data_IF_350335458913
#
_entry.id   IF_350335458913
#
_cell.length_a   1.000
_cell.length_b   1.000
_cell.length_c   1.000
_cell.angle_alpha   90.00
_cell.angle_beta   90.00
_cell.angle_gamma   90.00
#
_symmetry.space_group_name_H-M   'P 1'
#
loop_
_entity.id
_entity.type
_entity.pdbx_description
1 polymer ?
#
# COMPACT_ATOMS: atom_id res chain seq x y z
N UNK A 1 -9.46 -11.28 -20.76
CA UNK A 1 -8.95 -9.81 -20.56
C UNK A 1 -8.33 -9.49 -19.52
N UNK A 2 -9.11 -9.34 -18.09
CA UNK A 2 -8.75 -8.55 -16.89
C UNK A 2 -8.82 -10.10 -16.03
N UNK A 3 -7.76 -10.19 -15.07
CA UNK A 3 -7.43 -11.31 -13.91
C UNK A 3 -7.67 -10.27 -12.72
N UNK A 4 -9.18 -9.98 -11.72
CA UNK A 4 -9.19 -9.80 -10.23
C UNK A 4 -8.24 -10.27 -9.23
N UNK A 5 -7.19 -9.56 -9.14
CA UNK A 5 -6.33 -10.76 -8.25
C UNK A 5 -5.92 -10.37 -6.26
N UNK A 6 -6.89 -10.89 -5.80
CA UNK A 6 -6.83 -10.33 -4.32
C UNK A 6 -6.05 -11.30 -3.46
N UNK A 7 -5.43 -10.36 -3.08
CA UNK A 7 -4.33 -11.12 -1.50
C UNK A 7 -4.93 -11.33 -0.42
N UNK A 8 -5.30 -11.94 0.75
CA UNK A 8 -6.20 -12.53 1.37
C UNK A 8 -4.99 -12.76 2.52
N UNK A 9 -4.94 -12.21 3.92
CA UNK A 9 -4.25 -12.86 5.04
C UNK A 9 -5.10 -12.16 5.96
N UNK A 10 -5.89 -12.73 6.58
CA UNK A 10 -6.98 -13.05 7.99
C UNK A 10 -8.00 -12.49 7.97
N UNK A 11 -8.57 -12.34 6.45
CA UNK A 11 -9.52 -11.64 6.37
C UNK A 11 -10.82 -12.11 5.40
N UNK A 12 -12.39 -11.90 5.84
CA UNK A 12 -13.41 -11.97 5.11
C UNK A 12 -13.47 -11.37 3.73
N UNK A 13 -13.48 -12.00 2.74
CA UNK A 13 -13.11 -11.37 0.97
C UNK A 13 -14.95 -11.56 0.94
N UNK A 14 -15.56 -12.63 1.27
CA UNK A 14 -17.37 -12.49 0.42
C UNK A 14 -17.86 -11.70 0.29
N UNK A 15 -17.80 -10.44 0.98
CA UNK A 15 -18.73 -9.24 0.25
C UNK A 15 -18.04 -8.95 -0.73
N UNK A 16 -16.74 -8.58 -0.81
CA UNK A 16 -15.93 -7.87 -1.80
C UNK A 16 -15.97 -8.72 -3.10
N UNK A 17 -16.07 -9.81 -3.42
CA UNK A 17 -16.12 -10.88 -4.38
C UNK A 17 -17.45 -10.77 -4.88
N UNK A 18 -18.74 -11.24 -3.83
CA UNK A 18 -19.89 -10.80 -4.45
C UNK A 18 -20.30 -9.84 -5.33
N UNK A 19 -19.97 -8.45 -4.84
CA UNK A 19 -20.15 -7.72 -5.62
C UNK A 19 -19.54 -7.64 -6.87
N UNK A 20 -17.83 -8.20 -7.13
CA UNK A 20 -17.31 -7.84 -8.08
C UNK A 20 -17.92 -8.99 -9.33
N UNK A 21 -18.66 -10.15 -8.77
CA UNK A 21 -19.08 -11.04 -9.21
C UNK A 21 -20.26 -10.69 -10.26
N UNK A 22 -21.32 -9.68 -9.59
CA UNK A 22 -22.08 -9.05 -9.45
C UNK A 22 -21.96 -7.84 -10.89
N UNK A 23 -21.20 -7.40 -10.81
CA UNK A 23 -20.34 -6.27 -11.46
C UNK A 23 -19.52 -7.18 -13.09
N UNK A 24 -19.23 -8.32 -12.85
CA UNK A 24 -18.96 -8.84 -14.02
C UNK A 24 -19.89 -9.27 -15.14
N UNK A 25 -20.91 -9.74 -14.24
CA UNK A 25 -22.22 -10.27 -14.81
C UNK A 25 -22.92 -9.33 -15.58
N UNK A 26 -22.74 -7.97 -15.18
CA UNK A 26 -23.35 -6.84 -16.10
C UNK A 26 -22.52 -5.98 -16.86
N UNK A 27 -21.54 -6.92 -17.17
CA UNK A 27 -20.20 -6.35 -18.75
C UNK A 27 -20.23 -7.20 -19.91
N UNK A 28 -19.98 -6.42 -20.34
CA UNK A 28 -20.19 -7.55 -22.11
C UNK A 28 -18.97 -8.53 -22.28
N UNK A 29 -17.90 -8.21 -21.48
CA UNK A 29 -16.48 -8.50 -21.47
C UNK A 29 -16.71 -10.13 -20.94
N UNK A 30 -16.63 -11.22 -21.57
CA UNK A 30 -16.74 -12.32 -20.62
C UNK A 30 -15.12 -12.94 -20.60
N UNK A 31 -14.30 -12.10 -20.43
CA UNK A 31 -12.51 -12.53 -20.28
C UNK A 31 -12.50 -12.26 -19.11
N UNK A 32 -12.94 -12.15 -17.70
CA UNK A 32 -12.89 -11.65 -16.58
C UNK A 32 -12.84 -12.81 -15.08
N UNK A 33 -12.02 -13.14 -14.74
CA UNK A 33 -11.87 -13.71 -13.36
C UNK A 33 -11.33 -13.37 -12.12
N UNK A 34 -12.05 -13.64 -11.14
CA UNK A 34 -11.26 -13.54 -9.80
C UNK A 34 -9.90 -14.86 -8.95
N UNK A 35 -8.95 -14.00 -9.08
CA UNK A 35 -8.00 -15.44 -8.61
C UNK A 35 -7.66 -14.53 -6.66
N UNK A 36 -8.04 -15.51 -6.07
CA UNK A 36 -8.05 -15.06 -4.54
C UNK A 36 -6.49 -15.87 -3.89
N UNK A 37 -5.53 -15.20 -3.45
CA UNK A 37 -4.78 -16.19 -2.93
C UNK A 37 -4.24 -15.89 -1.51
N UNK A 38 -4.47 -16.87 -0.83
CA UNK A 38 -4.91 -16.81 0.95
C UNK A 38 -3.36 -16.96 1.62
N UNK A 39 -2.75 -15.77 2.15
CA UNK A 39 -1.38 -15.95 2.74
C UNK A 39 -1.28 -16.77 4.08
N UNK A 40 -1.55 -17.91 4.14
CA UNK A 40 -1.76 -18.70 5.24
C UNK A 40 -2.37 -17.73 6.13
N UNK A 41 -3.84 -17.54 6.11
CA UNK A 41 -4.82 -17.13 7.03
C UNK A 41 -5.09 -18.28 8.17
N UNK A 42 -5.74 -17.99 8.66
CA UNK A 42 -6.57 -19.22 10.03
C UNK A 42 -7.58 -19.56 9.37
N UNK A 43 -8.12 -20.74 9.69
CA UNK A 43 -8.70 -21.65 9.34
C UNK A 43 -10.22 -21.37 9.13
N UNK A 44 -10.63 -20.37 10.31
CA UNK A 44 -12.07 -19.73 10.04
C UNK A 44 -11.96 -18.88 8.73
N UNK A 45 -11.16 -18.12 8.23
CA UNK A 45 -10.71 -17.31 6.97
C UNK A 45 -10.49 -17.96 5.84
N UNK A 46 -10.22 -19.08 6.11
CA UNK A 46 -9.25 -20.19 5.15
C UNK A 46 -11.28 -20.55 4.68
N UNK A 47 -11.54 -21.40 5.16
CA UNK A 47 -13.00 -21.67 5.42
C UNK A 47 -13.84 -20.83 4.55
N UNK A 48 -14.23 -19.63 4.98
CA UNK A 48 -15.49 -18.63 4.82
C UNK A 48 -14.64 -18.20 3.21
N UNK A 49 -13.73 -18.13 2.75
CA UNK A 49 -13.27 -17.56 1.53
C UNK A 49 -13.59 -18.28 0.15
N UNK A 50 -13.29 -19.90 0.84
CA UNK A 50 -13.58 -20.87 -0.12
C UNK A 50 -14.55 -21.32 -0.90
N UNK A 51 -14.69 -20.21 -1.95
CA UNK A 51 -16.23 -19.36 -3.02
C UNK A 51 -16.10 -20.60 -3.63
N UNK A 52 -16.97 -21.18 -4.04
CA UNK A 52 -17.07 -22.24 -5.63
C UNK A 52 -17.84 -21.30 -6.44
N UNK A 53 -17.61 -20.97 -7.43
CA UNK A 53 -17.66 -20.12 -8.85
C UNK A 53 -16.33 -20.32 -9.83
N UNK A 54 -17.49 -20.79 -10.86
CA UNK A 54 -16.49 -21.01 -12.12
C UNK A 54 -15.32 -19.93 -12.57
N UNK A 55 -15.57 -18.51 -12.17
CA UNK A 55 -15.06 -17.24 -12.35
C UNK A 55 -14.25 -16.88 -11.74
N UNK A 56 -13.67 -18.09 -10.46
CA UNK A 56 -13.09 -17.46 -9.20
C UNK A 56 -12.40 -19.07 -8.99
N UNK A 57 -11.06 -18.63 -8.96
CA UNK A 57 -9.74 -19.44 -8.33
C UNK A 57 -9.25 -18.97 -6.81
N UNK A 58 -9.60 -20.08 -5.85
CA UNK A 58 -9.11 -19.57 -4.83
C UNK A 58 -7.73 -20.39 -4.46
N UNK A 59 -6.65 -20.19 -4.09
CA UNK A 59 -5.14 -20.74 -3.79
C UNK A 59 -4.97 -20.17 -2.10
N UNK A 60 -4.85 -21.91 -1.74
CA UNK A 60 -4.30 -21.62 -0.24
C UNK A 60 -2.99 -21.77 -0.15
N UNK A 61 -2.23 -20.56 0.37
CA UNK A 61 -0.29 -21.24 0.58
C UNK A 61 -0.19 -21.43 2.14
N UNK A 62 0.89 -22.73 2.35
CA UNK A 62 1.01 -23.29 3.63
C UNK A 62 1.34 -22.10 4.08
N UNK A 63 2.51 -21.35 3.86
CA UNK A 63 3.03 -20.31 4.61
C UNK A 63 3.10 -18.99 4.72
N UNK A 64 2.95 -17.89 5.15
CA UNK A 64 2.80 -16.42 4.66
C UNK A 64 4.32 -16.11 4.44
N UNK A 65 4.14 -15.72 2.73
CA UNK A 65 4.88 -15.11 1.94
C UNK A 65 5.12 -13.47 1.71
N UNK A 66 4.20 -13.03 2.57
CA UNK A 66 4.24 -11.43 2.47
C UNK A 66 3.87 -10.64 1.24
N UNK A 67 3.51 -9.46 1.27
CA UNK A 67 2.74 -8.55 0.29
C UNK A 67 3.15 -8.10 -0.81
N UNK A 68 4.78 -8.20 -1.07
CA UNK A 68 5.50 -8.24 -2.35
C UNK A 68 5.31 -9.47 -2.94
N UNK A 69 6.15 -10.36 -2.51
CA UNK A 69 6.01 -12.23 -2.87
C UNK A 69 4.45 -12.49 -3.30
N UNK A 70 3.67 -12.45 -2.37
CA UNK A 70 2.54 -12.49 -2.93
C UNK A 70 1.90 -11.81 -4.26
N UNK A 71 1.87 -10.20 -4.14
CA UNK A 71 1.48 -9.83 -5.33
C UNK A 71 2.04 -10.14 -7.21
N UNK A 72 3.30 -10.67 -6.34
CA UNK A 72 4.46 -11.16 -7.76
C UNK A 72 3.88 -12.51 -8.24
N UNK A 73 3.57 -13.52 -6.80
CA UNK A 73 3.10 -14.96 -7.12
C UNK A 73 1.47 -14.80 -8.48
N UNK A 74 0.65 -13.87 -8.43
CA UNK A 74 -0.31 -13.97 -9.09
C UNK A 74 -0.22 -13.92 -10.53
N UNK A 75 1.27 -13.97 -10.95
CA UNK A 75 1.88 -13.93 -12.39
C UNK A 75 2.08 -15.48 -12.68
N UNK A 76 1.94 -16.39 -12.01
CA UNK A 76 2.10 -17.85 -12.52
C UNK A 76 0.40 -18.69 -12.21
N UNK A 77 -0.14 -17.52 -12.04
CA UNK A 77 -2.06 -18.07 -12.22
C UNK A 77 -2.63 -17.51 -13.05
N UNK A 78 -2.42 -16.57 -14.20
CA UNK A 78 -3.32 -16.19 -15.12
C UNK A 78 -2.23 -15.29 -15.97
N UNK A 79 -2.95 -16.10 -17.51
CA UNK A 79 -2.14 -15.42 -18.34
C UNK A 79 -2.77 -14.40 -19.01
N UNK A 80 -3.68 -13.41 -18.50
CA UNK A 80 -4.47 -12.72 -18.73
C UNK A 80 -3.83 -11.26 -18.94
N UNK A 81 -4.27 -10.20 -20.15
CA UNK A 81 -3.19 -8.76 -20.48
C UNK A 81 -2.98 -8.40 -19.39
N UNK A 82 -4.15 -7.96 -18.33
CA UNK A 82 -3.93 -7.42 -17.32
C UNK A 82 -4.38 -7.96 -15.71
N UNK A 83 -3.80 -7.68 -15.22
CA UNK A 83 -4.03 -7.64 -13.46
C UNK A 83 -4.60 -6.47 -12.34
N UNK A 84 -5.87 -6.51 -12.20
CA UNK A 84 -6.42 -5.80 -11.58
C UNK A 84 -6.42 -6.15 -9.78
N UNK A 85 -5.31 -5.05 -9.24
CA UNK A 85 -4.97 -5.95 -7.55
C UNK A 85 -6.23 -4.89 -6.81
N UNK A 86 -6.49 -5.66 -5.84
CA UNK A 86 -7.50 -4.79 -4.90
C UNK A 86 -6.99 -5.86 -3.30
N UNK A 87 -6.66 -4.74 -2.62
CA UNK A 87 -6.57 -5.50 -0.97
C UNK A 87 -7.74 -6.28 -0.28
N UNK A 88 -7.84 -7.07 -0.09
CA UNK A 88 -8.94 -7.75 0.82
C UNK A 88 -10.00 -7.30 1.40
N UNK A 89 -9.01 -5.90 2.33
CA UNK A 89 -10.27 -4.83 3.39
C UNK A 89 -10.74 -3.62 2.40
N UNK A 90 -11.03 -4.08 0.62
CA UNK A 90 -11.64 -3.46 0.17
C UNK A 90 -13.14 -3.48 -0.31
N UNK A 91 -13.95 -2.42 -0.53
CA UNK A 91 -15.43 -2.49 -0.85
C UNK A 91 -15.72 -1.52 -1.85
N UNK A 92 -16.16 -2.37 -2.86
CA UNK A 92 -17.30 -1.59 -4.28
C UNK A 92 -18.71 -1.43 -4.47
N UNK A 93 -19.06 -1.64 -3.09
CA UNK A 93 -20.35 -1.57 -2.75
C UNK A 93 -21.41 -0.37 -3.23
N UNK A 94 -20.54 0.93 -3.26
CA UNK A 94 -20.75 1.91 -3.40
C UNK A 94 -21.06 2.38 -4.89
N UNK A 95 -19.81 1.80 -5.71
CA UNK A 95 -19.40 2.02 -7.04
C UNK A 95 -20.02 0.58 -8.06
N UNK A 96 -20.77 1.01 -8.43
CA UNK A 96 -21.55 -0.20 -9.25
C UNK A 96 -20.96 -0.19 -10.71
N UNK A 97 -19.78 0.54 -11.23
CA UNK A 97 -19.06 0.86 -12.28
C UNK A 97 -17.67 0.06 -11.98
N UNK A 98 -17.83 -0.18 -10.76
CA UNK A 98 -15.64 0.05 -10.81
C UNK A 98 -15.22 -0.87 -11.80
N UNK A 99 -15.90 -2.34 -11.97
CA UNK A 99 -15.17 -3.05 -13.06
C UNK A 99 -15.48 -2.27 -14.52
N UNK A 100 -16.24 -1.80 -15.12
CA UNK A 100 -16.80 -0.96 -16.05
C UNK A 100 -15.98 0.26 -16.31
N UNK A 101 -15.73 0.71 -15.37
CA UNK A 101 -14.51 2.00 -15.17
C UNK A 101 -13.39 1.46 -15.90
N UNK A 102 -12.68 0.18 -15.36
CA UNK A 102 -11.44 -0.21 -16.09
C UNK A 102 -11.84 -0.55 -17.46
N UNK A 103 -12.65 -1.37 -17.63
CA UNK A 103 -12.86 -1.80 -18.86
C UNK A 103 -12.52 -0.50 -19.79
N UNK A 104 -13.37 0.51 -19.26
CA UNK A 104 -13.23 2.10 -20.38
C UNK A 104 -12.04 2.53 -20.36
N UNK A 105 -11.05 2.62 -18.91
CA UNK A 105 -10.01 3.18 -19.23
C UNK A 105 -8.94 2.33 -20.00
N UNK A 106 -8.84 1.20 -20.33
CA UNK A 106 -8.67 0.19 -20.86
C UNK A 106 -8.61 0.40 -22.37
N UNK A 107 -10.18 0.51 -22.49
CA UNK A 107 -10.63 0.95 -24.57
C UNK A 107 -9.99 2.01 -24.75
N UNK A 108 -10.00 3.51 -23.86
CA UNK A 108 -9.62 4.67 -24.39
C UNK A 108 -8.24 4.92 -24.66
N UNK A 109 -6.92 4.36 -23.43
CA UNK A 109 -6.02 4.79 -22.94
C UNK A 109 -4.88 4.06 -23.21
N UNK A 110 -5.54 2.72 -23.10
CA UNK A 110 -4.23 1.01 -23.52
C UNK A 110 -3.27 1.55 -22.48
N UNK A 111 -3.74 1.80 -21.45
CA UNK A 111 -2.58 2.24 -20.30
C UNK A 111 -1.88 1.11 -19.44
N UNK A 112 -0.30 1.58 -19.17
CA UNK A 112 0.36 0.41 -18.76
C UNK A 112 -0.37 0.09 -17.25
N UNK A 113 -0.16 1.21 -16.76
CA UNK A 113 -0.63 1.43 -15.02
C UNK A 113 -2.10 2.50 -14.76
N UNK A 114 -3.03 2.22 -14.10
CA UNK A 114 -4.00 3.10 -13.89
C UNK A 114 -4.15 2.42 -12.11
N UNK A 115 -4.31 3.24 -11.58
CA UNK A 115 -4.72 3.90 -10.59
C UNK A 115 -5.87 4.03 -10.15
N UNK A 116 -6.85 3.48 -9.67
CA UNK A 116 -8.83 3.93 -9.44
C UNK A 116 -8.61 5.13 -7.76
N UNK A 117 -7.39 4.79 -7.05
CA UNK A 117 -7.47 5.63 -5.66
C UNK A 117 -8.73 4.79 -4.48
N UNK A 118 -8.32 5.52 -3.48
CA UNK A 118 -8.69 4.87 -1.99
C UNK A 118 -9.82 5.88 -1.35
N UNK A 119 -10.64 5.70 -0.73
CA UNK A 119 -11.68 6.78 0.02
C UNK A 119 -11.42 5.64 1.59
N UNK A 120 -12.08 6.59 2.50
CA UNK A 120 -12.44 5.87 3.77
C UNK A 120 -13.69 6.55 4.22
N UNK A 121 -14.48 5.80 5.54
CA UNK A 121 -15.59 6.24 5.88
C UNK A 121 -16.08 7.41 5.97
N UNK A 122 -16.72 8.04 5.59
CA UNK A 122 -17.12 9.03 6.60
C UNK A 122 -17.21 9.66 7.93
N UNK A 123 -17.35 8.45 8.67
CA UNK A 123 -17.40 8.85 10.07
C UNK A 123 -16.11 7.71 10.74
N UNK A 124 -15.65 8.21 11.87
CA UNK A 124 -14.71 7.64 12.83
C UNK A 124 -15.63 6.39 12.74
N UNK A 125 -14.60 5.23 13.07
CA UNK A 125 -16.03 3.99 13.66
C UNK A 125 -16.00 4.17 15.05
N UNK A 126 -14.51 4.66 15.73
CA UNK A 126 -14.21 4.75 17.36
C UNK A 126 -13.44 5.40 17.37
N UNK A 127 -12.58 6.03 18.94
CA UNK A 127 -12.02 6.81 19.27
C UNK A 127 -10.58 6.51 19.01
N UNK A 128 -10.76 5.11 19.34
CA UNK A 128 -9.46 3.55 19.13
C UNK A 128 -9.09 3.63 17.99
N UNK A 129 -9.69 3.84 16.58
CA UNK A 129 -9.25 4.13 15.18
C UNK A 129 -9.22 5.63 14.96
N UNK A 130 -8.94 6.69 15.28
CA UNK A 130 -9.37 7.96 15.29
C UNK A 130 -7.98 8.37 14.76
N UNK A 131 -6.59 7.94 14.87
CA UNK A 131 -5.30 8.01 13.99
C UNK A 131 -4.89 7.35 12.77
N UNK A 132 -5.51 6.34 12.49
CA UNK A 132 -5.56 5.27 11.23
C UNK A 132 -6.43 6.20 10.45
N UNK A 133 -7.73 6.37 10.83
CA UNK A 133 -9.28 7.03 9.61
C UNK A 133 -8.96 8.64 9.99
N UNK A 134 -8.15 9.47 10.35
CA UNK A 134 -7.65 10.72 10.27
C UNK A 134 -6.80 10.47 9.00
N UNK A 135 -5.70 9.91 9.98
CA UNK A 135 -4.52 9.87 8.11
C UNK A 135 -5.02 9.16 6.66
N UNK A 136 -6.07 8.50 6.96
CA UNK A 136 -6.75 8.06 5.42
C UNK A 136 -7.89 8.50 4.70
N UNK A 137 -8.55 9.34 5.87
CA UNK A 137 -9.51 10.50 5.19
C UNK A 137 -8.34 11.91 4.70
N UNK A 138 -7.55 12.06 5.50
CA UNK A 138 -6.65 13.44 5.48
C UNK A 138 -5.39 13.40 4.38
N UNK A 139 -5.06 12.45 4.56
CA UNK A 139 -3.71 12.25 3.37
C UNK A 139 -3.72 11.09 2.72
N UNK A 140 -4.27 9.66 2.65
CA UNK A 140 -4.67 8.85 1.68
C UNK A 140 -5.54 8.94 0.70
N UNK A 141 -6.78 9.47 1.03
CA UNK A 141 -8.08 9.60 -0.09
C UNK A 141 -7.49 11.71 -0.67
N UNK A 142 -6.89 10.96 -1.82
CA UNK A 142 -6.56 12.13 -2.64
C UNK A 142 -7.50 12.11 -3.97
N UNK A 143 -8.09 13.32 -3.93
CA UNK A 143 -8.72 13.63 -5.49
C UNK A 143 -8.23 13.26 -7.01
N UNK A 144 -8.88 13.08 -7.57
CA UNK A 144 -8.37 12.75 -8.79
C UNK A 144 -7.24 13.88 -9.40
N UNK A 145 -7.53 14.80 -9.57
CA UNK A 145 -6.80 15.93 -9.40
C UNK A 145 -5.73 16.35 -8.80
N UNK A 146 -5.44 15.81 -7.60
CA UNK A 146 -4.36 15.74 -6.57
C UNK A 146 -3.53 14.51 -6.93
N UNK A 147 -3.91 13.50 -7.83
CA UNK A 147 -3.11 12.17 -8.17
C UNK A 147 -2.19 12.40 -9.40
N UNK A 148 -2.86 12.84 -9.95
CA UNK A 148 -2.76 13.54 -11.75
C UNK A 148 -1.56 13.94 -11.28
N UNK A 149 -1.32 15.30 -10.58
CA UNK A 149 -0.10 15.80 -10.26
C UNK A 149 1.10 15.50 -9.93
N UNK A 150 1.37 14.63 -9.20
CA UNK A 150 2.20 13.34 -8.71
C UNK A 150 2.18 11.88 -9.18
N UNK A 151 1.82 11.77 -10.35
CA UNK A 151 1.12 10.27 -10.58
C UNK A 151 2.03 8.95 -9.87
N UNK A 152 3.10 8.77 -10.02
CA UNK A 152 4.39 7.64 -9.75
C UNK A 152 4.20 8.05 -8.38
N UNK A 153 4.54 8.85 -7.26
CA UNK A 153 4.85 9.74 -6.63
C UNK A 153 3.59 9.18 -5.19
N UNK A 154 2.39 8.81 -5.90
CA UNK A 154 1.23 8.74 -5.23
C UNK A 154 0.45 7.28 -5.66
N UNK A 155 0.74 6.35 -6.13
CA UNK A 155 0.98 4.88 -6.46
C UNK A 155 0.35 4.33 -4.84
N UNK A 156 -0.86 3.39 -5.13
CA UNK A 156 -1.01 2.81 -4.62
C UNK A 156 -1.49 1.24 -4.70
N UNK A 157 -1.09 0.38 -3.78
CA UNK A 157 -1.16 -1.09 -4.16
C UNK A 157 -2.44 -1.65 -4.17
N UNK A 158 -3.35 -1.29 -3.32
CA UNK A 158 -4.60 -1.28 -2.72
C UNK A 158 -5.89 -1.54 -3.77
N UNK A 159 -5.55 -0.61 -4.75
CA UNK A 159 -6.54 -0.70 -6.31
C UNK A 159 -5.53 -0.21 -7.42
N UNK A 160 -5.24 -0.88 -8.32
CA UNK A 160 -4.43 -0.51 -9.32
C UNK A 160 -4.58 -1.82 -10.33
N UNK A 161 -4.50 -1.44 -11.66
CA UNK A 161 -4.40 -2.35 -12.83
C UNK A 161 -3.43 -2.16 -13.62
N UNK A 162 -2.56 -3.45 -14.27
CA UNK A 162 -1.07 -3.11 -14.36
C UNK A 162 -1.34 -4.31 -15.93
N UNK A 163 -0.33 -3.52 -17.01
CA UNK A 163 -0.42 -5.15 -18.28
C UNK A 163 0.85 -5.63 -17.68
N UNK A 164 0.26 -7.48 -18.06
CA UNK A 164 1.18 -8.14 -17.61
C UNK A 164 2.70 -8.40 -17.60
N UNK A 165 2.92 -7.59 -18.69
CA UNK A 165 4.10 -7.86 -19.20
C UNK A 165 5.26 -6.70 -18.51
N UNK A 166 4.66 -5.50 -18.24
CA UNK A 166 5.06 -4.62 -17.31
C UNK A 166 5.27 -5.19 -15.66
N UNK A 167 4.16 -5.52 -15.52
CA UNK A 167 4.53 -6.63 -14.10
C UNK A 167 5.84 -7.57 -14.02
N UNK A 168 5.79 -8.23 -14.95
CA UNK A 168 6.99 -9.41 -15.66
C UNK A 168 7.89 -8.59 -15.15
N UNK A 169 8.02 -7.34 -16.06
CA UNK A 169 9.39 -6.83 -15.76
C UNK A 169 9.77 -6.16 -14.67
N UNK A 170 8.62 -5.43 -13.88
CA UNK A 170 8.91 -4.71 -12.92
C UNK A 170 8.20 -5.15 -11.85
N UNK A 171 8.86 -6.00 -11.16
CA UNK A 171 7.85 -7.14 -9.86
C UNK A 171 7.78 -5.95 -8.24
N UNK A 172 7.08 -6.40 -7.86
CA UNK A 172 7.65 -5.79 -6.64
C UNK A 172 8.55 -6.00 -5.77
N UNK A 173 9.20 -5.27 -5.35
CA UNK A 173 10.81 -5.76 -4.24
C UNK A 173 10.33 -6.94 -3.17
N UNK A 174 11.08 -7.80 -3.18
CA UNK A 174 10.96 -8.84 -2.58
C UNK A 174 11.68 -8.98 -1.06
N UNK A 175 12.57 -7.98 -1.40
CA UNK A 175 14.12 -7.95 0.29
C UNK A 175 13.06 -7.60 1.36
N UNK A 176 11.63 -6.58 1.10
CA UNK A 176 11.58 -6.16 2.37
C UNK A 176 10.49 -7.09 3.02
N UNK A 177 11.03 -7.87 4.02
CA UNK A 177 9.90 -8.31 5.12
C UNK A 177 9.41 -8.22 6.20
N UNK A 178 9.24 -6.56 5.89
CA UNK A 178 7.95 -6.24 7.11
C UNK A 178 7.16 -5.64 6.16
N UNK A 179 6.76 -4.50 6.74
CA UNK A 179 5.00 -3.82 6.72
C UNK A 179 5.84 -2.29 6.07
N UNK A 180 5.48 -2.11 4.93
CA UNK A 180 5.84 -0.84 4.57
C UNK A 180 6.40 -0.16 2.92
N UNK A 181 6.16 0.31 2.23
CA UNK A 181 7.44 1.26 1.07
C UNK A 181 7.07 0.25 -0.20
N UNK A 182 6.76 -0.91 0.11
CA UNK A 182 6.65 -1.58 -1.32
C UNK A 182 5.70 -0.66 -2.34
N UNK A 183 4.62 0.09 -2.31
CA UNK A 183 4.15 0.78 -3.06
C UNK A 183 4.79 2.04 -3.36
N UNK A 184 5.97 2.67 -2.77
CA UNK A 184 6.86 3.50 -2.73
C UNK A 184 7.99 3.34 -4.04
N UNK A 185 8.43 2.23 -3.60
CA UNK A 185 9.32 1.50 -4.13
C UNK A 185 8.66 1.13 -5.59
N UNK A 186 7.78 0.81 -5.48
CA UNK A 186 6.92 0.40 -6.90
C UNK A 186 6.72 1.85 -7.58
N UNK A 187 6.24 2.67 -7.31
CA UNK A 187 5.84 4.29 -8.16
C UNK A 187 7.17 4.62 -8.26
N UNK A 188 8.32 4.38 -7.75
CA UNK A 188 9.76 5.01 -7.61
C UNK A 188 10.09 4.16 -9.12
N UNK A 189 10.22 2.65 -8.94
CA UNK A 189 10.62 2.02 -10.37
C UNK A 189 9.81 2.54 -11.44
N UNK A 190 8.57 2.24 -11.36
CA UNK A 190 7.44 3.05 -13.07
C UNK A 190 8.47 3.97 -13.37
N UNK A 191 8.81 5.44 -12.47
CA UNK A 191 8.88 6.78 -12.84
C UNK A 191 10.00 6.35 -13.59
N UNK A 192 11.42 5.71 -12.65
CA UNK A 192 12.24 5.88 -13.44
C UNK A 192 12.54 4.76 -14.43
N UNK A 193 11.87 3.96 -14.64
CA UNK A 193 11.57 3.48 -16.33
C UNK A 193 10.68 4.08 -17.50
N UNK A 194 10.53 5.00 -16.83
CA UNK A 194 9.33 6.54 -17.56
C UNK A 194 8.39 5.36 -17.80
N UNK A 195 7.77 5.05 -16.92
CA UNK A 195 6.10 3.98 -17.35
C UNK A 195 5.06 5.25 -16.60
N UNK A 196 3.92 5.56 -17.14
CA UNK A 196 2.85 7.04 -16.85
C UNK A 196 2.33 5.61 -16.40
N UNK A 197 1.44 6.10 -14.48
CA UNK A 197 0.83 5.92 -14.18
C UNK A 197 -0.31 6.37 -14.47
N UNK A 198 -1.88 6.23 -15.53
CA UNK A 198 -2.90 6.48 -15.00
C UNK A 198 -4.07 7.01 -13.88
N UNK A 199 -4.24 7.73 -13.77
CA UNK A 199 -5.16 8.29 -12.34
C UNK A 199 -6.64 8.05 -12.96
N UNK A 200 -7.35 7.15 -12.45
CA UNK A 200 -8.87 7.73 -12.98
C UNK A 200 -9.90 7.88 -11.35
N UNK A 201 -10.66 8.53 -12.04
CA UNK A 201 -12.12 8.08 -10.54
C UNK A 201 -12.66 6.91 -10.36
N UNK A 202 -12.09 5.63 -9.54
CA UNK A 202 -12.78 4.86 -9.56
C UNK A 202 -12.23 4.40 -8.11
N UNK A 203 -12.72 5.05 -6.97
CA UNK A 203 -11.84 4.88 -5.53
C UNK A 203 -12.32 3.26 -5.06
N UNK A 204 -12.02 2.45 -4.23
CA UNK A 204 -12.42 1.79 -3.12
C UNK A 204 -12.46 2.10 -2.32
N UNK A 205 -13.41 1.72 -1.32
CA UNK A 205 -14.26 2.05 0.06
C UNK A 205 -12.59 1.29 0.65
N UNK A 206 -11.71 1.63 1.84
CA UNK A 206 -11.20 0.68 2.65
C UNK A 206 -12.12 0.92 4.32
N UNK A 207 -12.27 -0.41 4.18
CA UNK A 207 -13.58 -0.69 5.90
C UNK A 207 -12.84 -1.41 7.01
N UNK A 208 -11.31 -1.52 6.77
CA UNK A 208 -10.62 -2.19 7.67
C UNK A 208 -9.70 -1.16 8.28
N UNK A 209 -10.10 -0.12 9.57
CA UNK A 209 -9.59 1.09 10.10
C UNK A 209 -8.85 -0.15 11.25
N UNK A 210 -7.65 0.16 11.33
CA UNK A 210 -6.92 -0.52 12.24
C UNK A 210 -6.97 0.67 13.54
N UNK A 211 -6.71 0.07 14.57
CA UNK A 211 -6.46 0.89 16.16
C UNK A 211 -5.20 1.35 15.86
N UNK A 212 -5.44 2.62 16.68
CA UNK A 212 -4.29 3.48 16.69
C UNK A 212 -3.03 3.40 17.32
N UNK A 213 -2.84 1.85 18.27
CA UNK A 213 -1.43 1.27 18.80
C UNK A 213 -1.48 0.04 17.62
N UNK A 214 -2.05 -0.42 16.78
CA UNK A 214 -1.46 -1.34 15.71
C UNK A 214 -1.35 -0.38 14.60
N UNK A 215 -1.54 0.87 13.96
CA UNK A 215 -1.15 2.07 13.14
C UNK A 215 0.01 2.55 13.51
N UNK A 216 0.08 3.06 14.89
CA UNK A 216 1.95 3.67 14.86
C UNK A 216 2.41 2.35 14.98
N UNK A 217 2.33 1.04 15.44
CA UNK A 217 3.36 0.22 15.14
C UNK A 217 3.54 -0.24 13.93
N UNK A 218 2.38 -0.31 13.14
CA UNK A 218 2.67 -0.68 11.64
C UNK A 218 3.40 1.22 10.81
N UNK A 219 3.64 1.86 11.22
CA UNK A 219 4.38 2.67 10.91
C UNK A 219 6.21 3.11 11.56
N UNK A 220 5.90 2.20 12.12
CA UNK A 220 7.23 2.10 13.44
C UNK A 220 7.98 0.92 12.30
N UNK A 221 7.19 -0.02 12.02
CA UNK A 221 7.69 -0.72 11.13
C UNK A 221 8.10 -0.39 9.33
N UNK A 222 7.59 0.72 9.09
CA UNK A 222 7.39 0.90 7.96
C UNK A 222 8.99 2.13 7.71
N UNK A 223 9.11 2.63 8.82
CA UNK A 223 10.26 3.48 8.91
C UNK A 223 11.53 2.75 9.18
N UNK A 224 11.52 1.58 9.74
CA UNK A 224 12.42 0.57 10.00
C UNK A 224 13.43 0.36 8.36
N UNK A 225 12.04 0.23 7.76
CA UNK A 225 12.02 -0.62 5.88
C UNK A 225 12.56 0.69 5.23
N UNK A 226 12.18 1.74 5.71
CA UNK A 226 12.63 2.93 4.83
C UNK A 226 13.95 3.04 4.78
N UNK A 227 14.19 3.38 6.60
CA UNK A 227 16.06 3.33 6.81
C UNK A 227 17.07 1.87 6.37
N UNK A 228 16.26 0.89 6.40
CA UNK A 228 16.90 0.16 5.47
C UNK A 228 17.11 0.28 4.08
N UNK A 229 16.39 0.78 3.23
CA UNK A 229 16.06 0.83 1.76
C UNK A 229 16.59 2.11 1.23
N UNK A 230 17.18 2.50 2.39
CA UNK A 230 18.68 4.08 2.16
C UNK A 230 19.45 3.78 2.25
N UNK A 231 19.65 3.00 3.29
CA UNK A 231 21.25 2.20 4.26
C UNK A 231 21.76 1.14 2.71
N UNK A 232 20.93 0.66 2.68
CA UNK A 232 21.16 -0.57 1.53
C UNK A 232 21.41 0.37 -0.14
N UNK A 233 20.85 1.54 -0.36
CA UNK A 233 21.19 1.95 -1.64
C UNK A 233 20.07 1.55 -2.17
N UNK A 234 18.84 1.08 -2.11
CA UNK A 234 17.91 0.76 -3.06
C UNK A 234 16.99 1.54 -3.36
N UNK A 235 17.04 2.57 -2.34
CA UNK A 235 16.53 4.17 -2.67
C UNK A 235 17.62 5.19 -3.04
N UNK A 236 17.87 5.39 -3.49
CA UNK A 236 19.28 6.39 -4.24
C UNK A 236 18.34 7.96 -3.26
N UNK A 237 19.87 9.01 -3.16
CA UNK A 237 19.45 10.02 -2.86
C UNK A 237 18.65 10.84 -4.08
N UNK A 238 19.08 10.31 -5.41
CA UNK A 238 18.12 10.71 -6.96
C UNK A 238 16.64 10.95 -6.49
N UNK A 239 16.17 9.46 -5.97
CA UNK A 239 14.80 9.34 -5.64
C UNK A 239 14.14 9.43 -4.41
N UNK A 240 14.70 10.53 -3.34
CA UNK A 240 14.24 11.08 -2.22
C UNK A 240 13.28 12.17 -2.43
N UNK A 241 13.07 12.71 -3.46
CA UNK A 241 12.10 13.67 -4.08
C UNK A 241 11.31 12.99 -3.74
N UNK A 242 10.56 11.64 -3.96
CA UNK A 242 9.61 11.04 -4.24
C UNK A 242 8.94 10.54 -2.96
N UNK A 243 9.84 10.15 -1.93
CA UNK A 243 9.20 10.46 -0.67
C UNK A 243 9.08 11.35 0.46
N UNK A 244 8.33 11.85 1.16
CA UNK A 244 7.78 13.58 1.57
C UNK A 244 8.86 13.27 2.66
N UNK A 245 8.95 12.17 3.84
CA UNK A 245 9.60 11.55 4.74
C UNK A 245 10.94 12.03 4.36
N UNK A 246 11.39 11.89 3.26
CA UNK A 246 13.12 11.43 3.19
C UNK A 246 13.37 13.13 2.74
N UNK A 247 12.65 14.07 2.01
CA UNK A 247 12.64 15.15 1.62
C UNK A 247 12.52 16.34 2.84
N UNK A 248 12.02 16.08 3.91
CA UNK A 248 11.91 16.66 4.95
C UNK A 248 13.43 15.92 5.72
N UNK A 249 13.81 15.30 5.96
CA UNK A 249 15.17 14.79 6.04
C UNK A 249 16.03 15.34 5.93
N UNK A 250 16.57 15.52 4.42
CA UNK A 250 17.42 16.18 3.54
C UNK A 250 17.06 17.16 4.45
N UNK A 251 16.31 18.50 4.92
CA UNK A 251 16.49 19.15 5.20
C UNK A 251 17.07 19.40 6.54
N UNK A 252 16.71 19.00 6.81
CA UNK A 252 17.60 18.57 8.84
C UNK A 252 19.06 17.95 8.46
N UNK A 253 19.32 17.50 7.63
CA UNK A 253 20.49 16.73 7.31
C UNK A 253 21.46 17.57 6.81
N UNK A 254 20.87 18.58 6.20
CA UNK A 254 21.86 19.96 5.59
C UNK A 254 22.32 20.71 6.50
N UNK A 255 21.72 21.07 7.77
CA UNK A 255 21.82 21.74 8.73
C UNK A 255 22.45 21.12 10.15
N UNK A 256 22.66 20.28 9.66
CA UNK A 256 23.12 19.10 11.15
C UNK A 256 22.39 19.18 12.11
N UNK A 257 20.94 18.63 11.82
CA UNK A 257 20.23 19.34 13.19
C UNK A 257 19.29 17.82 13.00
N UNK A 258 19.51 16.74 12.48
CA UNK A 258 18.86 15.45 12.82
C UNK A 258 19.46 15.19 14.26
N UNK A 259 20.13 15.09 14.57
CA UNK A 259 20.81 14.54 16.03
C UNK A 259 19.64 14.99 17.12
N UNK A 260 19.95 17.15 17.35
CA UNK A 260 19.07 17.32 18.00
C UNK A 260 17.50 17.07 18.07
N UNK A 261 16.94 17.05 17.07
CA UNK A 261 15.81 16.91 16.38
C UNK A 261 15.26 14.92 16.82
N UNK A 262 16.31 14.25 17.00
CA UNK A 262 16.26 12.79 17.49
C UNK A 262 16.45 12.74 19.40
N UNK A 263 17.22 14.02 19.66
CA UNK A 263 16.60 13.25 21.05
C UNK A 263 15.92 14.20 21.45
N UNK A 264 15.18 15.42 21.11
CA UNK A 264 14.22 16.15 21.40
C UNK A 264 12.96 15.23 21.56
N UNK A 265 12.76 14.44 20.66
CA UNK A 265 11.75 13.62 19.98
C UNK A 265 11.69 12.36 21.24
N UNK A 266 12.78 11.88 21.32
CA UNK A 266 12.89 10.72 22.33
C UNK A 266 12.49 11.09 23.83
N UNK A 267 12.77 12.63 24.51
CA UNK A 267 12.31 12.72 25.35
C UNK A 267 11.16 13.41 25.67
N UNK A 268 10.28 13.39 24.50
CA UNK A 268 8.71 14.12 24.40
C UNK A 268 8.07 13.04 24.21
N UNK A 269 8.49 11.82 23.49
CA UNK A 269 7.74 10.68 23.43
C UNK A 269 6.67 9.69 23.79
N UNK A 270 6.87 10.50 25.29
CA UNK A 270 5.19 9.30 25.95
C UNK A 270 4.10 10.68 25.57
N UNK A 271 4.18 11.92 25.82
CA UNK A 271 3.62 12.69 25.19
C UNK A 271 2.94 13.04 23.98
N UNK A 272 3.92 12.86 23.02
CA UNK A 272 3.85 12.16 21.37
C UNK A 272 2.46 11.29 21.52
N UNK A 273 2.98 10.44 21.68
CA UNK A 273 2.13 8.81 21.96
C UNK A 273 1.01 9.19 22.67
N UNK A 274 0.76 9.89 23.61
CA UNK A 274 -0.28 10.38 24.43
C UNK A 274 -1.41 10.77 23.42
N UNK A 275 -0.54 12.12 22.89
CA UNK A 275 -1.76 12.88 21.75
C UNK A 275 -1.99 11.90 20.61
N UNK A 276 -1.14 10.72 20.08
CA UNK A 276 -1.17 9.88 18.49
C UNK A 276 -2.65 9.42 19.02
N UNK A 277 -3.03 8.83 20.23
CA UNK A 277 -3.91 7.52 20.90
C UNK A 277 -4.97 8.40 21.27
N UNK A 278 -4.89 9.75 21.20
CA UNK A 278 -6.31 10.42 21.53
C UNK A 278 -7.41 10.42 20.54
N UNK A 279 -8.22 10.80 20.65
CA UNK A 279 -9.80 10.87 19.62
C UNK A 279 -9.31 12.00 19.08
N UNK A 280 -8.79 12.55 19.36
CA UNK A 280 -8.20 13.90 18.48
C UNK A 280 -6.77 13.98 17.59
N UNK A 281 -6.37 13.01 17.06
CA UNK A 281 -4.56 12.88 17.14
C UNK A 281 -3.97 14.36 15.65
N UNK A 282 -3.32 14.86 16.20
CA UNK A 282 -2.38 15.53 15.60
C UNK A 282 -1.65 15.17 14.27
N UNK A 283 -1.50 15.18 12.84
CA UNK A 283 -1.31 14.26 12.22
C UNK A 283 0.09 14.91 11.69
N UNK A 284 -0.07 16.42 12.09
CA UNK A 284 1.51 17.00 11.87
C UNK A 284 2.68 16.58 12.79
N UNK A 285 2.01 16.41 13.84
CA UNK A 285 3.31 15.66 15.18
C UNK A 285 3.18 14.18 14.91
N UNK A 286 2.15 13.48 13.89
CA UNK A 286 2.49 11.74 13.36
C UNK A 286 3.49 12.13 12.52
N UNK A 287 3.33 12.62 11.43
CA UNK A 287 4.35 13.01 10.43
C UNK A 287 5.77 13.21 10.82
N UNK A 288 5.66 14.34 11.89
CA UNK A 288 7.27 14.78 12.72
C UNK A 288 8.08 13.08 13.34
N UNK A 289 6.69 12.63 14.19
CA UNK A 289 7.40 11.25 14.86
C UNK A 289 7.64 10.46 14.02
N UNK A 290 7.22 10.04 12.79
CA UNK A 290 7.42 8.99 11.58
C UNK A 290 9.10 9.22 11.29
N UNK A 291 9.34 10.41 10.77
CA UNK A 291 10.30 11.10 10.97
C UNK A 291 11.84 10.75 11.85
N UNK A 292 11.48 11.52 13.56
CA UNK A 292 12.14 10.75 13.88
C UNK A 292 12.41 9.15 14.01
N UNK A 293 10.97 8.40 13.92
CA UNK A 293 11.30 6.83 14.35
C UNK A 293 12.30 6.63 12.92
N UNK A 294 12.39 7.15 11.88
CA UNK A 294 13.13 6.88 10.70
C UNK A 294 14.98 7.24 10.88
N UNK A 295 14.99 8.62 11.31
CA UNK A 295 16.09 8.78 12.01
C UNK A 295 16.86 8.01 12.66
N UNK A 296 16.47 7.55 13.91
CA UNK A 296 16.69 6.50 15.15
C UNK A 296 16.98 5.52 14.33
N UNK A 297 15.95 4.58 13.29
CA UNK A 297 16.84 3.34 12.72
C UNK A 297 17.62 3.68 11.95
N UNK A 298 18.11 4.48 11.44
CA UNK A 298 18.86 4.87 10.50
C UNK A 298 20.36 5.05 11.02
N UNK A 299 20.28 5.69 11.99
CA UNK A 299 21.64 5.94 13.02
C UNK A 299 21.47 4.21 13.39
N UNK A 300 21.32 3.63 14.16
CA UNK A 300 21.12 2.24 14.71
C UNK A 300 21.93 1.45 13.84
N UNK A 301 21.31 1.38 12.13
CA UNK A 301 22.37 0.78 11.24
C UNK A 301 23.35 1.27 11.09
N UNK A 302 23.63 2.21 11.10
CA UNK A 302 24.89 3.57 10.27
C UNK A 302 26.08 2.82 11.68
N UNK A 303 25.67 2.59 13.12
CA UNK A 303 26.35 2.45 14.28
C UNK A 303 26.95 0.63 14.21
N UNK A 304 25.57 -0.19 13.65
CA UNK A 304 26.57 -1.60 13.83
C UNK A 304 27.45 -1.53 12.38
N UNK A 305 26.83 -1.00 11.78
CA UNK A 305 27.55 -0.92 10.15
C UNK A 305 29.44 -0.91 10.33
N UNK A 306 29.45 0.15 11.17
CA UNK A 306 30.88 0.85 11.54
C UNK A 306 31.40 -0.40 12.59
N UNK A 307 30.84 -1.25 13.62
CA UNK A 307 31.54 -1.77 14.26
C UNK A 307 31.63 -3.26 13.48
N UNK A 308 31.37 -3.44 12.85
CA UNK A 308 31.13 -4.87 11.47
C UNK A 308 32.65 -4.72 10.88
N UNK A 309 33.02 -3.11 10.76
CA UNK A 309 34.20 -2.94 9.77
C UNK A 309 35.50 -2.82 10.58
N UNK A 310 34.79 -2.80 12.29
CA UNK A 310 36.59 -2.63 13.17
C UNK A 310 36.44 -3.87 13.50
N UNK A 311 35.62 -4.68 13.68
CA UNK A 311 35.80 -6.58 14.10
C UNK A 311 36.47 -7.03 13.07
#
# INVERSE_FOLDING_TARGET
MISICIPIFNFDVRSLVLDLCKQIQLVSEHSIDIILIDDASEEKFRSLNNIKHETIQYIQLEQNIGRSKIRNLFLTYTSKKYLLFLDCDSSVTENLQFVQNYLNAIKEHRPMVVCGGRIYPNKCPSNAQSLSWSYGVNIESRSLFQRQNKANSVFQSSNFLIQRLVFQKFPFEVSLNQYGHEDTLFGIALFNHNIAVLHIDNPILNIDIADNNNFILNNALAAQNLAFLVHSAIIERKDFKHVRLLVFYRKLESVGLEFLFAKFFTFFEPYILNNLKSSKPNLKLFNLYKLFLFIKEKRELEEVGEASIIS
#
